data_IF_624588855683
#
_entry.id   IF_624588855683
#
_cell.length_a   1.000
_cell.length_b   1.000
_cell.length_c   1.000
_cell.angle_alpha   90.00
_cell.angle_beta   90.00
_cell.angle_gamma   90.00
#
_symmetry.space_group_name_H-M   'P 1'
#
loop_
_entity.id
_entity.type
_entity.pdbx_description
1 polymer ?
#
# COMPACT_ATOMS: atom_id res chain seq x y z
N UNK A 1 -43.76 18.37 33.81
CA UNK A 1 -43.85 17.19 34.24
C UNK A 1 -43.99 16.68 32.48
N UNK A 2 -43.32 15.85 32.02
CA UNK A 2 -43.04 15.28 30.95
C UNK A 2 -42.84 13.67 31.24
N UNK A 3 -43.56 12.52 30.61
CA UNK A 3 -42.76 11.15 30.96
C UNK A 3 -41.44 10.60 29.95
N UNK A 4 -40.50 10.32 30.67
CA UNK A 4 -40.00 9.45 29.42
C UNK A 4 -40.12 8.81 28.53
N UNK A 5 -40.48 8.50 27.27
CA UNK A 5 -40.87 7.26 26.70
C UNK A 5 -39.63 6.31 26.73
N UNK A 6 -40.41 4.99 26.72
CA UNK A 6 -39.67 3.90 27.25
C UNK A 6 -38.72 3.24 25.91
N UNK A 7 -37.92 3.21 26.45
CA UNK A 7 -37.11 1.90 25.33
C UNK A 7 -37.41 0.69 25.48
N UNK A 8 -37.63 0.72 24.00
CA UNK A 8 -38.27 -1.35 23.47
C UNK A 8 -36.56 -1.85 23.74
N UNK A 9 -36.77 -2.63 24.95
CA UNK A 9 -35.90 -3.83 24.95
C UNK A 9 -35.63 -4.52 24.30
N UNK A 10 -34.50 -4.83 23.19
CA UNK A 10 -33.93 -5.27 22.35
C UNK A 10 -33.16 -7.01 23.41
N UNK A 11 -34.29 -8.28 22.61
CA UNK A 11 -33.99 -9.49 23.28
C UNK A 11 -31.89 -9.58 22.88
N UNK A 12 -31.33 -10.79 24.10
CA UNK A 12 -29.98 -10.79 23.54
C UNK A 12 -30.05 -11.97 22.68
N UNK A 13 -28.89 -12.16 22.02
CA UNK A 13 -29.06 -12.98 20.75
C UNK A 13 -27.95 -14.29 21.38
N UNK A 14 -28.79 -15.42 21.34
CA UNK A 14 -28.31 -16.37 21.83
C UNK A 14 -26.35 -16.02 21.37
N UNK A 15 -26.01 -16.87 22.74
CA UNK A 15 -24.58 -17.35 22.27
C UNK A 15 -24.03 -18.34 21.34
N UNK A 16 -23.44 -18.40 20.23
CA UNK A 16 -23.54 -20.06 19.42
C UNK A 16 -22.19 -20.56 19.99
N UNK A 17 -22.34 -21.63 20.51
CA UNK A 17 -21.39 -22.43 21.33
C UNK A 17 -20.53 -22.59 20.43
N UNK A 18 -19.13 -23.19 20.96
CA UNK A 18 -18.08 -23.63 20.29
C UNK A 18 -18.35 -24.45 18.81
N UNK A 19 -18.16 -23.68 17.59
CA UNK A 19 -17.61 -24.77 16.59
C UNK A 19 -16.55 -25.49 16.75
N UNK A 20 -17.04 -27.06 16.44
CA UNK A 20 -15.92 -28.01 16.56
C UNK A 20 -14.69 -27.69 15.91
N UNK A 21 -13.67 -27.65 15.99
CA UNK A 21 -12.47 -27.39 14.85
C UNK A 21 -12.06 -29.08 13.85
N UNK A 22 -11.82 -28.63 12.73
CA UNK A 22 -12.16 -29.70 12.27
C UNK A 22 -10.78 -30.46 12.37
N UNK A 23 -11.33 -32.12 12.68
CA UNK A 23 -10.40 -33.19 13.05
C UNK A 23 -8.91 -33.02 11.83
N UNK A 24 -7.72 -33.59 12.53
CA UNK A 24 -6.76 -33.77 11.33
C UNK A 24 -7.16 -35.21 10.95
N UNK A 25 -7.49 -35.34 9.55
CA UNK A 25 -7.63 -36.35 8.79
C UNK A 25 -6.41 -36.47 8.81
N UNK A 26 -6.32 -37.93 9.16
CA UNK A 26 -5.29 -38.79 9.31
C UNK A 26 -4.68 -39.26 7.63
N UNK A 27 -3.38 -38.84 7.88
CA UNK A 27 -2.49 -38.44 6.49
C UNK A 27 -2.78 -40.19 5.67
N UNK A 28 -2.85 -41.19 6.24
CA UNK A 28 -3.27 -42.62 5.48
C UNK A 28 -5.15 -42.60 4.91
N UNK A 29 -5.74 -41.51 5.23
CA UNK A 29 -7.10 -41.80 5.15
C UNK A 29 -7.50 -41.33 4.25
N UNK A 30 -6.42 -40.22 3.44
CA UNK A 30 -6.94 -39.40 2.14
C UNK A 30 -6.85 -40.26 0.97
N UNK A 31 -7.83 -40.93 0.06
CA UNK A 31 -8.03 -41.74 -0.78
C UNK A 31 -6.72 -40.97 -1.81
N UNK A 32 -6.01 -42.04 -2.32
CA UNK A 32 -4.85 -41.72 -3.49
C UNK A 32 -5.95 -40.40 -4.77
N UNK A 33 -5.15 -38.97 -4.89
CA UNK A 33 -5.83 -38.35 -5.56
C UNK A 33 -6.30 -39.07 -7.33
N UNK A 34 -7.58 -38.56 -7.51
CA UNK A 34 -8.50 -39.26 -8.75
C UNK A 34 -7.67 -38.27 -9.61
N UNK A 35 -7.45 -39.40 -10.83
CA UNK A 35 -6.61 -38.67 -12.21
C UNK A 35 -7.53 -37.22 -12.28
N UNK A 36 -6.52 -36.68 -12.68
CA UNK A 36 -6.85 -35.86 -12.88
C UNK A 36 -7.34 -35.33 -14.41
N UNK A 37 -9.12 -35.05 -14.63
CA UNK A 37 -9.78 -35.56 -15.54
C UNK A 37 -9.19 -34.39 -16.90
N UNK A 38 -9.26 -35.27 -17.49
CA UNK A 38 -8.31 -34.92 -19.09
C UNK A 38 -8.39 -33.48 -19.40
N UNK A 39 -7.17 -32.56 -19.40
CA UNK A 39 -7.72 -31.36 -19.34
C UNK A 39 -8.56 -30.54 -20.34
N UNK A 40 -9.58 -30.15 -20.45
CA UNK A 40 -9.99 -29.04 -21.56
C UNK A 40 -9.21 -28.82 -22.13
N UNK A 41 -9.33 -28.61 -23.86
CA UNK A 41 -8.19 -28.19 -24.68
C UNK A 41 -7.70 -26.15 -23.97
N UNK A 42 -6.64 -26.90 -23.92
CA UNK A 42 -6.17 -24.91 -23.43
C UNK A 42 -6.13 -24.15 -25.00
N UNK A 43 -7.08 -22.99 -24.28
CA UNK A 43 -6.76 -22.02 -25.51
C UNK A 43 -5.60 -21.83 -25.80
N UNK A 44 -5.17 -21.08 -26.78
CA UNK A 44 -4.02 -20.39 -27.55
C UNK A 44 -3.30 -20.26 -26.27
N UNK A 45 -2.03 -21.42 -25.93
CA UNK A 45 -1.28 -21.68 -24.77
C UNK A 45 -0.30 -20.07 -25.25
N UNK A 46 0.25 -19.62 -26.55
CA UNK A 46 0.69 -18.73 -26.73
C UNK A 46 1.03 -17.54 -26.11
N UNK A 47 0.15 -17.07 -25.42
CA UNK A 47 -0.38 -15.65 -24.78
C UNK A 47 0.74 -16.20 -23.03
N UNK A 48 0.86 -16.79 -22.81
CA UNK A 48 1.53 -17.21 -21.89
C UNK A 48 3.08 -17.28 -21.33
N UNK A 49 3.73 -16.28 -20.17
CA UNK A 49 4.66 -16.19 -19.58
C UNK A 49 5.02 -17.57 -19.32
N UNK A 50 6.68 -18.07 -19.19
CA UNK A 50 6.47 -19.48 -19.06
C UNK A 50 7.08 -19.23 -17.44
N UNK A 51 6.60 -19.95 -16.83
CA UNK A 51 6.69 -19.49 -15.36
C UNK A 51 8.43 -20.33 -14.83
N UNK A 52 9.42 -19.28 -14.22
CA UNK A 52 10.19 -19.60 -13.64
C UNK A 52 10.32 -19.49 -11.71
N UNK A 53 10.97 -19.88 -11.15
CA UNK A 53 10.73 -19.97 -10.04
C UNK A 53 12.27 -18.82 -9.96
N UNK A 54 11.43 -17.87 -9.06
CA UNK A 54 12.05 -16.72 -9.14
C UNK A 54 12.02 -16.04 -7.53
N UNK A 55 10.94 -16.35 -6.74
CA UNK A 55 11.41 -15.57 -5.04
C UNK A 55 10.00 -16.15 -4.23
N UNK A 56 9.79 -15.46 -3.42
CA UNK A 56 9.37 -15.41 -2.35
C UNK A 56 7.74 -14.90 -2.93
N UNK A 57 6.23 -15.65 -2.70
CA UNK A 57 5.22 -14.83 -2.63
C UNK A 57 5.17 -13.00 -1.56
N UNK A 58 5.08 -12.42 -2.59
CA UNK A 58 4.79 -11.10 -1.57
C UNK A 58 3.57 -10.57 -1.93
N UNK A 59 3.10 -10.80 -0.65
CA UNK A 59 1.83 -10.51 0.04
C UNK A 59 1.75 -9.29 0.75
N UNK A 60 0.70 -8.23 0.88
CA UNK A 60 -0.12 -7.14 1.78
C UNK A 60 -1.03 -8.08 3.46
N UNK A 61 -0.02 -8.57 3.91
CA UNK A 61 -1.02 -9.23 5.26
C UNK A 61 -1.41 -8.26 5.78
N UNK A 62 -2.73 -8.47 6.08
CA UNK A 62 -3.62 -7.66 7.54
C UNK A 62 -3.91 -8.58 8.80
N UNK A 63 -2.68 -7.72 9.72
CA UNK A 63 -2.53 -8.63 11.05
C UNK A 63 -3.51 -7.53 11.83
N UNK A 64 -4.62 -6.68 11.47
CA UNK A 64 -5.30 -6.49 12.35
C UNK A 64 -6.22 -7.38 13.78
N UNK A 65 -6.40 -8.48 13.43
CA UNK A 65 -7.02 -9.50 13.95
C UNK A 65 -6.24 -10.42 14.87
N UNK A 66 -5.29 -10.32 14.35
CA UNK A 66 -3.67 -11.39 14.54
C UNK A 66 -3.31 -10.84 16.35
N UNK A 67 -2.84 -12.03 17.25
CA UNK A 67 -2.10 -11.53 18.34
C UNK A 67 -0.81 -11.96 18.18
N UNK A 68 -0.22 -11.31 18.11
CA UNK A 68 1.62 -11.46 17.81
C UNK A 68 2.42 -11.34 19.22
N UNK A 69 2.95 -12.15 19.08
CA UNK A 69 4.07 -12.28 20.68
C UNK A 69 5.68 -11.88 19.09
N UNK A 70 5.74 -10.81 20.27
CA UNK A 70 7.50 -10.43 19.83
C UNK A 70 8.77 -10.79 21.05
N UNK A 71 9.63 -11.40 20.62
CA UNK A 71 10.93 -11.65 21.90
C UNK A 71 12.27 -10.82 21.22
N UNK A 72 12.32 -9.91 22.27
CA UNK A 72 13.37 -9.45 22.38
C UNK A 72 13.39 -8.17 22.82
N UNK A 73 14.36 -7.37 23.61
CA UNK A 73 14.12 -6.21 23.43
C UNK A 73 15.31 -5.27 22.35
N UNK A 74 15.94 -5.34 21.71
CA UNK A 74 17.14 -5.10 20.84
C UNK A 74 16.47 -4.01 20.36
N UNK A 75 18.11 -3.83 18.50
CA UNK A 75 17.39 -2.51 17.85
C UNK A 75 16.62 -3.31 16.92
N UNK A 76 16.93 -4.96 16.73
CA UNK A 76 15.95 -5.72 16.04
C UNK A 76 14.11 -5.76 16.33
N UNK A 77 14.67 -5.67 17.39
CA UNK A 77 13.02 -5.94 18.01
C UNK A 77 12.77 -4.57 17.98
N UNK A 78 12.96 -3.86 18.22
CA UNK A 78 12.53 -2.20 17.99
C UNK A 78 12.30 -2.10 16.34
N UNK A 79 12.79 -2.53 15.71
CA UNK A 79 12.21 -2.42 14.26
C UNK A 79 11.07 -3.42 13.65
N UNK A 80 11.12 -4.38 14.57
CA UNK A 80 9.59 -5.56 14.08
C UNK A 80 8.75 -4.70 14.70
N UNK A 81 8.53 -4.04 16.15
CA UNK A 81 7.57 -3.46 17.01
C UNK A 81 6.99 -2.24 16.51
N UNK A 82 7.68 -1.11 14.79
CA UNK A 82 7.33 -0.37 14.65
C UNK A 82 6.76 -0.65 13.52
N UNK A 83 6.84 -1.99 12.87
CA UNK A 83 6.24 -2.16 11.95
C UNK A 83 5.20 -3.06 12.43
N UNK A 84 4.49 -3.61 13.21
CA UNK A 84 3.31 -4.23 14.27
C UNK A 84 2.19 -2.88 14.35
N UNK A 85 3.14 -2.16 14.98
CA UNK A 85 2.41 -0.51 15.11
C UNK A 85 1.56 -0.02 13.81
N UNK A 86 2.67 0.16 12.91
CA UNK A 86 2.08 0.66 11.85
C UNK A 86 1.19 -0.11 11.10
N UNK A 87 1.06 -1.46 11.26
CA UNK A 87 0.60 -2.57 10.84
C UNK A 87 -0.85 -3.02 11.76
N UNK A 88 -1.38 -2.05 12.52
CA UNK A 88 -2.45 -1.82 13.81
C UNK A 88 -3.04 -3.48 14.01
N UNK A 89 -1.75 -4.17 14.20
CA UNK A 89 -2.18 -5.81 15.05
C UNK A 89 -3.15 -5.50 16.26
N UNK A 90 -4.19 -6.54 16.00
CA UNK A 90 -4.69 -6.32 17.04
C UNK A 90 -4.54 -6.60 18.48
N UNK A 91 -3.55 -7.42 18.80
CA UNK A 91 -2.62 -7.60 19.92
C UNK A 91 -1.26 -7.74 19.86
N UNK A 92 -0.47 -7.16 20.44
CA UNK A 92 0.80 -7.33 20.04
C UNK A 92 1.57 -7.21 22.08
N UNK A 93 2.27 -8.65 22.33
CA UNK A 93 3.05 -8.41 23.80
C UNK A 93 4.59 -8.90 22.92
N UNK A 94 4.95 -7.52 24.16
CA UNK A 94 6.57 -7.76 24.30
C UNK A 94 7.17 -8.62 24.99
N UNK A 95 7.84 -9.59 24.70
CA UNK A 95 8.61 -10.45 26.31
C UNK A 95 9.43 -10.01 25.90
N UNK A 96 10.54 -8.98 26.86
CA UNK A 96 11.87 -8.59 27.28
C UNK A 96 12.37 -7.89 28.96
N UNK A 97 13.29 -8.05 29.34
CA UNK A 97 13.84 -8.17 30.68
C UNK A 97 13.74 -6.48 30.29
N UNK A 98 13.17 -5.57 31.53
CA UNK A 98 13.32 -4.16 31.93
C UNK A 98 14.41 -4.15 31.71
N UNK A 99 15.69 -4.69 32.21
CA UNK A 99 17.13 -4.33 31.76
C UNK A 99 17.46 -4.87 30.56
N UNK A 100 18.46 -4.66 30.07
CA UNK A 100 18.86 -4.75 28.32
C UNK A 100 17.90 -4.33 27.24
N UNK A 101 16.40 -3.50 27.29
CA UNK A 101 15.93 -3.23 26.54
C UNK A 101 15.78 -1.65 26.08
N UNK A 102 16.42 -2.36 24.33
CA UNK A 102 16.81 -0.91 24.03
C UNK A 102 15.66 0.63 23.81
N UNK A 103 16.54 1.68 24.25
CA UNK A 103 15.70 3.46 24.76
C UNK A 103 14.09 3.26 23.67
N UNK A 104 14.09 2.56 22.76
CA UNK A 104 13.61 2.99 21.54
C UNK A 104 12.58 1.89 21.32
N UNK A 105 12.72 0.76 22.03
CA UNK A 105 11.51 -0.44 22.11
C UNK A 105 10.79 0.74 23.57
N UNK A 106 11.17 0.69 24.77
CA UNK A 106 11.25 1.45 25.73
C UNK A 106 9.86 2.48 25.57
N UNK A 107 10.44 3.41 24.96
CA UNK A 107 9.59 4.33 24.32
C UNK A 107 8.37 4.12 23.10
N UNK A 108 8.74 3.16 22.54
CA UNK A 108 6.93 2.81 21.98
C UNK A 108 6.33 2.24 23.07
N UNK A 109 6.94 0.73 23.86
CA UNK A 109 5.83 0.74 24.58
C UNK A 109 5.41 1.62 25.42
N UNK A 110 5.96 2.95 26.41
CA UNK A 110 5.51 3.74 26.71
C UNK A 110 4.74 5.33 26.46
N UNK A 111 5.17 5.42 25.59
CA UNK A 111 4.82 6.84 24.38
C UNK A 111 2.96 6.97 25.13
N UNK A 112 2.58 8.04 24.62
CA UNK A 112 1.63 8.39 24.71
C UNK A 112 0.43 7.91 24.03
N UNK A 113 1.23 7.92 22.54
CA UNK A 113 0.32 6.81 21.01
C UNK A 113 0.56 5.54 21.44
N UNK A 114 1.48 4.90 22.30
CA UNK A 114 0.87 3.75 22.94
C UNK A 114 -0.02 3.93 23.52
N UNK A 115 -0.89 4.83 24.47
CA UNK A 115 -1.98 4.91 25.80
C UNK A 115 -2.68 5.29 24.74
N UNK A 116 -2.81 6.19 23.88
CA UNK A 116 -3.95 5.99 22.68
C UNK A 116 -4.27 4.60 22.36
N UNK A 117 -3.32 3.83 22.11
CA UNK A 117 -3.50 2.31 21.96
C UNK A 117 -4.24 1.47 23.12
N UNK A 118 -4.39 2.52 24.16
CA UNK A 118 -4.66 1.14 25.26
C UNK A 118 -5.72 1.89 26.28
N UNK A 119 -6.40 3.04 25.39
CA UNK A 119 -7.83 3.30 25.51
C UNK A 119 -8.77 2.96 25.22
N UNK A 120 -10.22 2.58 26.15
CA UNK A 120 -11.13 2.12 26.14
C UNK A 120 -12.03 1.79 24.52
N UNK A 121 -11.38 2.92 23.55
CA UNK A 121 -11.55 3.00 22.57
C UNK A 121 -10.29 2.20 21.39
N UNK A 122 -9.39 1.41 21.90
CA UNK A 122 -8.18 1.53 21.14
C UNK A 122 -8.36 0.07 20.33
N UNK A 123 -8.18 0.21 18.82
CA UNK A 123 -8.05 -0.79 17.59
C UNK A 123 -7.20 -1.51 18.35
N UNK A 124 -6.12 -1.49 18.97
CA UNK A 124 -4.81 -2.25 18.96
C UNK A 124 -4.46 -2.49 20.47
N UNK A 125 -4.28 -3.65 20.65
CA UNK A 125 -3.66 -3.76 22.14
C UNK A 125 -2.09 -4.00 22.92
N UNK A 126 -1.48 -3.67 23.62
CA UNK A 126 0.14 -3.60 23.37
C UNK A 126 0.51 -3.58 25.39
N UNK A 127 1.05 -4.94 25.37
CA UNK A 127 1.49 -5.54 26.59
C UNK A 127 3.25 -5.66 26.62
N UNK A 128 3.78 -5.03 27.65
CA UNK A 128 5.19 -5.33 28.16
C UNK A 128 5.53 -6.54 29.00
N UNK A 129 5.77 -7.97 28.75
CA UNK A 129 5.74 -9.00 29.65
C UNK A 129 7.57 -8.56 29.95
N UNK A 130 7.62 -7.81 31.41
CA UNK A 130 9.26 -7.81 31.50
C UNK A 130 9.78 -9.49 31.96
N UNK A 131 10.58 -10.19 31.35
CA UNK A 131 10.80 -11.47 31.82
C UNK A 131 12.36 -11.74 31.19
N UNK A 132 12.77 -12.37 32.28
CA UNK A 132 14.27 -12.97 31.40
C UNK A 132 14.06 -14.02 30.05
N UNK A 133 14.59 -14.08 29.23
CA UNK A 133 14.77 -14.45 27.76
C UNK A 133 15.44 -15.96 28.45
N UNK A 134 14.32 -16.59 28.83
CA UNK A 134 15.17 -18.32 29.10
C UNK A 134 13.98 -19.03 28.49
N UNK A 135 14.44 -20.24 27.97
CA UNK A 135 14.08 -21.11 26.92
C UNK A 135 12.18 -21.48 27.74
N UNK A 136 12.67 -22.03 28.75
CA UNK A 136 11.18 -23.02 29.92
C UNK A 136 10.19 -21.68 29.79
N UNK A 137 10.71 -20.01 30.05
CA UNK A 137 10.00 -18.84 30.61
C UNK A 137 9.13 -18.39 29.14
N UNK A 138 10.16 -18.67 28.07
CA UNK A 138 9.72 -18.17 26.55
C UNK A 138 8.69 -19.16 26.07
N UNK A 139 8.55 -20.71 26.15
CA UNK A 139 7.99 -21.86 25.90
C UNK A 139 6.74 -21.76 26.43
N UNK A 140 6.56 -21.26 27.78
CA UNK A 140 4.99 -21.09 28.41
C UNK A 140 3.98 -19.64 28.07
N UNK A 141 4.92 -18.86 27.40
CA UNK A 141 4.38 -17.43 26.75
C UNK A 141 3.92 -17.56 25.13
N UNK A 142 4.38 -18.69 24.57
CA UNK A 142 4.03 -18.93 23.24
C UNK A 142 2.77 -18.94 22.71
N UNK A 143 1.90 -19.56 23.62
CA UNK A 143 0.86 -20.25 23.49
C UNK A 143 -0.29 -18.77 23.41
N UNK A 144 -1.03 -19.02 22.20
CA UNK A 144 -2.51 -18.18 22.54
C UNK A 144 -2.26 -17.00 21.12
N UNK A 145 -1.25 -17.42 21.07
CA UNK A 145 -0.48 -16.40 19.62
C UNK A 145 -0.80 -17.06 18.55
N UNK A 146 -1.04 -15.69 17.01
CA UNK A 146 -1.25 -16.42 16.06
C UNK A 146 0.00 -16.30 14.72
N UNK A 147 1.73 -15.56 15.75
CA UNK A 147 2.60 -15.36 14.89
C UNK A 147 3.34 -14.68 15.85
N UNK A 148 5.18 -15.49 16.21
CA UNK A 148 6.11 -15.09 17.07
C UNK A 148 7.05 -14.65 16.21
N UNK A 149 7.40 -13.41 16.53
CA UNK A 149 8.76 -12.90 16.05
C UNK A 149 9.66 -13.00 17.20
N UNK A 150 11.39 -13.55 16.85
CA UNK A 150 12.12 -13.25 17.66
C UNK A 150 13.09 -12.90 17.43
N UNK A 151 13.56 -11.48 18.02
CA UNK A 151 15.16 -10.97 18.07
C UNK A 151 16.12 -10.83 19.21
N UNK A 152 16.48 -12.09 19.17
CA UNK A 152 17.20 -12.64 20.22
C UNK A 152 18.75 -12.56 19.48
N UNK A 153 19.70 -12.83 20.43
CA UNK A 153 21.17 -13.08 19.87
C UNK A 153 21.56 -14.10 20.47
N UNK A 154 21.27 -15.34 20.73
CA UNK A 154 21.02 -16.69 21.69
C UNK A 154 20.17 -17.47 20.29
N UNK A 155 21.27 -17.64 19.18
CA UNK A 155 20.76 -18.31 18.31
C UNK A 155 20.34 -20.77 18.38
N UNK A 156 21.27 -20.86 18.99
CA UNK A 156 20.26 -21.98 19.79
C UNK A 156 19.05 -21.27 20.73
N UNK A 157 18.94 -20.78 21.65
CA UNK A 157 17.54 -20.37 21.97
C UNK A 157 16.38 -19.86 21.01
N UNK A 158 16.68 -19.31 19.51
CA UNK A 158 15.83 -18.77 18.45
C UNK A 158 15.52 -20.10 17.80
N UNK A 159 16.62 -21.00 17.95
CA UNK A 159 15.93 -22.53 17.14
C UNK A 159 14.76 -22.90 18.25
N UNK A 160 14.78 -23.23 19.52
CA UNK A 160 14.03 -23.69 20.29
C UNK A 160 12.31 -22.96 19.90
N UNK A 161 12.62 -21.92 20.30
CA UNK A 161 11.82 -21.03 19.71
C UNK A 161 10.86 -21.44 18.20
N UNK A 162 11.64 -21.61 17.63
CA UNK A 162 11.16 -21.71 15.63
C UNK A 162 10.61 -23.40 16.22
N UNK A 163 11.46 -24.63 16.95
CA UNK A 163 10.51 -25.86 16.84
C UNK A 163 9.33 -25.78 17.54
N UNK A 164 9.13 -24.87 19.32
CA UNK A 164 8.11 -25.28 19.27
C UNK A 164 7.09 -24.47 18.74
N UNK A 165 6.98 -22.95 18.20
CA UNK A 165 6.24 -22.47 17.17
C UNK A 165 5.57 -23.59 16.23
N UNK A 166 6.46 -24.57 15.36
CA UNK A 166 6.40 -25.34 14.61
C UNK A 166 5.21 -25.92 14.98
N UNK A 167 5.74 -27.15 16.30
CA UNK A 167 4.91 -27.93 16.43
C UNK A 167 3.41 -27.10 17.06
N UNK A 168 3.35 -26.06 17.33
CA UNK A 168 1.94 -25.65 17.53
C UNK A 168 1.25 -24.71 15.99
N UNK A 169 1.76 -25.07 15.17
CA UNK A 169 1.71 -24.49 13.58
C UNK A 169 1.37 -22.70 13.90
N UNK A 170 2.21 -22.29 14.53
CA UNK A 170 2.15 -20.76 14.65
C UNK A 170 3.18 -20.26 13.91
N UNK A 171 2.86 -19.15 13.06
CA UNK A 171 3.71 -18.50 12.03
C UNK A 171 5.15 -17.84 12.94
N UNK A 172 6.31 -18.30 12.59
CA UNK A 172 7.54 -17.99 13.04
C UNK A 172 8.46 -16.87 12.32
N UNK A 173 9.01 -15.90 12.50
CA UNK A 173 10.36 -15.04 11.86
C UNK A 173 11.00 -15.14 12.93
N UNK A 174 12.17 -15.91 12.56
CA UNK A 174 13.58 -15.58 13.35
C UNK A 174 14.82 -14.77 12.74
N UNK A 175 15.03 -13.82 13.32
CA UNK A 175 16.05 -12.70 12.83
C UNK A 175 17.36 -13.24 12.36
N UNK A 176 17.91 -12.74 11.23
CA UNK A 176 18.86 -13.54 10.94
C UNK A 176 19.27 -14.88 11.29
N UNK A 177 17.74 -16.01 10.94
CA UNK A 177 18.17 -17.29 10.92
C UNK A 177 17.99 -17.59 9.12
N UNK A 178 17.73 -17.35 7.91
CA UNK A 178 16.93 -17.43 6.98
C UNK A 178 16.50 -18.87 7.01
N UNK A 179 16.71 -19.81 7.23
CA UNK A 179 16.17 -21.05 7.16
C UNK A 179 15.11 -21.89 7.77
N UNK A 180 15.06 -20.75 9.34
CA UNK A 180 13.94 -21.06 10.77
C UNK A 180 12.36 -19.49 10.28
N UNK A 181 12.64 -19.30 8.89
CA UNK A 181 11.78 -18.43 8.94
C UNK A 181 10.40 -18.15 7.96
N UNK A 182 8.99 -18.50 8.54
CA UNK A 182 8.00 -19.04 7.32
C UNK A 182 7.94 -17.49 6.40
N UNK A 183 8.32 -16.45 6.65
CA UNK A 183 8.57 -15.33 5.97
C UNK A 183 9.36 -14.07 6.43
N UNK A 184 9.87 -12.97 5.27
CA UNK A 184 11.00 -11.99 5.38
C UNK A 184 10.19 -10.90 5.44
N UNK A 185 11.02 -9.94 6.45
CA UNK A 185 10.98 -8.65 6.71
C UNK A 185 11.47 -8.58 5.09
N UNK A 186 10.99 -7.29 4.65
CA UNK A 186 11.67 -6.48 3.62
C UNK A 186 12.03 -5.02 3.65
N UNK A 187 12.19 -4.50 2.62
CA UNK A 187 12.95 -2.87 2.39
C UNK A 187 11.53 -2.32 2.42
N UNK A 188 11.26 -1.85 3.57
CA UNK A 188 9.56 -1.35 3.44
C UNK A 188 9.95 0.08 3.25
N UNK A 189 9.28 0.91 2.37
CA UNK A 189 8.81 2.39 2.33
C UNK A 189 7.57 2.85 2.76
N UNK A 190 6.98 3.68 3.51
CA UNK A 190 5.49 3.96 3.83
C UNK A 190 5.41 5.46 4.01
N UNK A 191 3.91 5.90 3.03
CA UNK A 191 3.81 7.28 2.27
C UNK A 191 1.97 7.75 2.67
N UNK A 192 1.98 7.72 3.96
CA UNK A 192 0.03 7.45 3.84
C UNK A 192 -0.54 5.89 3.82
N UNK A 193 -1.03 5.96 2.89
CA UNK A 193 -1.82 4.28 2.75
C UNK A 193 -1.00 3.75 1.88
N UNK A 194 -0.03 4.41 1.00
CA UNK A 194 1.03 3.56 0.15
C UNK A 194 2.40 2.94 1.00
N UNK A 195 2.54 1.64 0.75
CA UNK A 195 3.08 0.29 1.76
C UNK A 195 3.76 0.18 0.31
N UNK A 196 5.11 0.59 0.05
CA UNK A 196 6.05 0.01 -1.33
C UNK A 196 7.03 -1.47 -0.39
N UNK A 197 7.16 -2.95 -0.57
CA UNK A 197 8.20 -3.66 -0.25
C UNK A 197 9.16 -3.92 -1.11
N UNK A 198 10.29 -3.96 -0.83
CA UNK A 198 11.56 -4.73 -1.64
C UNK A 198 11.83 -5.73 -1.11
N UNK A 199 11.97 -6.93 -1.49
CA UNK A 199 12.73 -8.30 -1.13
C UNK A 199 13.84 -8.61 -2.09
N UNK A 200 15.21 -9.11 -1.97
CA UNK A 200 15.94 -10.25 -2.50
C UNK A 200 16.19 -11.45 -1.49
N UNK A 201 14.89 -11.87 -1.49
CA UNK A 201 14.79 -13.18 -1.07
C UNK A 201 16.08 -13.58 -0.40
N UNK A 202 16.26 -12.36 0.69
CA UNK A 202 17.05 -12.65 2.11
C UNK A 202 19.10 -12.90 1.11
N UNK A 203 18.97 -12.29 0.15
CA UNK A 203 20.73 -11.98 -0.57
C UNK A 203 20.83 -10.79 -0.34
N UNK A 204 20.54 -9.97 -0.23
CA UNK A 204 21.01 -8.24 -0.62
C UNK A 204 20.14 -7.19 0.24
N UNK A 205 19.94 -7.77 1.48
CA UNK A 205 19.46 -6.33 2.35
C UNK A 205 19.95 -5.12 2.16
N UNK A 206 21.25 -4.92 2.18
CA UNK A 206 21.70 -3.48 1.58
C UNK A 206 21.23 -3.39 0.19
N UNK A 207 21.06 -4.22 -1.13
CA UNK A 207 20.57 -3.66 -2.19
C UNK A 207 18.94 -2.98 -1.94
N UNK A 208 18.64 -4.08 -1.15
CA UNK A 208 16.92 -3.85 -1.07
C UNK A 208 17.49 -2.12 -0.39
N UNK A 209 17.88 -1.96 0.25
CA UNK A 209 17.80 -1.03 0.82
C UNK A 209 18.43 0.56 0.00
N UNK A 210 19.24 0.15 -0.88
CA UNK A 210 19.39 1.27 -2.19
C UNK A 210 18.29 1.18 -3.21
N UNK A 211 17.33 0.15 -3.22
CA UNK A 211 16.80 0.35 -4.41
C UNK A 211 15.02 0.81 -3.86
N UNK A 212 14.62 0.87 -2.76
CA UNK A 212 13.95 1.24 -1.83
C UNK A 212 13.71 3.01 -1.10
N UNK A 213 15.31 3.51 -1.24
CA UNK A 213 15.55 4.73 -1.49
C UNK A 213 15.56 4.97 -2.56
N UNK A 214 15.52 4.96 -4.10
CA UNK A 214 15.63 5.16 -5.30
C UNK A 214 14.33 5.53 -5.19
N UNK A 215 13.67 4.33 -5.25
CA UNK A 215 11.95 4.65 -5.19
C UNK A 215 11.55 5.95 -4.49
N UNK A 216 11.93 5.96 -3.13
CA UNK A 216 11.56 7.05 -2.23
C UNK A 216 11.57 8.16 -3.01
N UNK A 217 12.82 8.50 -3.48
CA UNK A 217 13.01 9.81 -4.27
C UNK A 217 12.34 10.08 -5.13
N UNK A 218 11.92 8.67 -6.08
CA UNK A 218 10.99 9.19 -7.37
C UNK A 218 9.46 9.51 -7.03
N UNK A 219 9.31 8.85 -5.66
CA UNK A 219 7.51 8.99 -5.76
C UNK A 219 7.37 10.88 -5.19
N UNK A 220 6.35 11.40 -5.63
CA UNK A 220 6.14 12.94 -4.85
C UNK A 220 5.92 12.70 -3.45
N UNK A 221 5.99 13.96 -2.97
CA UNK A 221 5.86 13.43 -1.08
C UNK A 221 4.66 13.67 -1.00
N UNK A 222 3.35 13.96 -1.05
CA UNK A 222 2.30 14.00 -1.39
C UNK A 222 1.71 13.15 -1.48
N UNK A 223 2.35 11.97 -2.32
CA UNK A 223 1.53 10.78 -3.18
C UNK A 223 0.80 9.87 -1.86
N UNK A 224 0.78 9.90 -0.64
CA UNK A 224 -0.23 9.32 0.06
C UNK A 224 -1.54 10.31 -0.03
N UNK A 225 -1.72 11.69 0.03
CA UNK A 225 -2.53 12.47 -0.20
C UNK A 225 -3.63 11.86 -1.57
N UNK A 226 -2.59 11.75 -2.70
CA UNK A 226 -3.16 11.38 -4.15
C UNK A 226 -4.04 9.95 -3.36
N UNK A 227 -3.36 9.16 -2.93
CA UNK A 227 -4.21 7.20 -2.78
C UNK A 227 -5.82 7.81 -2.11
N UNK A 228 -5.42 8.64 -0.72
CA UNK A 228 -6.94 9.21 -0.15
C UNK A 228 -8.01 10.29 -0.81
N UNK A 229 -7.39 10.83 -1.62
CA UNK A 229 -8.44 11.61 -2.51
C UNK A 229 -8.83 11.14 -3.63
N UNK A 230 -8.62 9.91 -4.29
CA UNK A 230 -9.07 8.90 -4.98
C UNK A 230 -9.97 8.07 -4.18
N UNK A 231 -9.34 7.98 -3.14
CA UNK A 231 -10.46 7.10 -1.92
C UNK A 231 -11.73 7.71 -1.84
N UNK A 232 -11.82 9.00 -1.81
CA UNK A 232 -12.61 9.61 -1.72
C UNK A 232 -13.66 10.01 -2.69
N UNK A 233 -12.88 9.97 -3.55
CA UNK A 233 -13.61 9.86 -4.94
C UNK A 233 -14.43 8.71 -5.62
N UNK A 234 -13.52 7.61 -5.54
CA UNK A 234 -14.23 6.30 -5.14
C UNK A 234 -15.56 6.01 -4.28
N UNK A 235 -15.34 6.95 -2.82
CA UNK A 235 -16.66 6.91 -1.95
C UNK A 235 -17.62 8.13 -2.21
N UNK A 236 -17.53 9.09 -2.83
CA UNK A 236 -18.13 10.02 -3.91
C UNK A 236 -18.94 9.09 -4.57
N UNK A 237 -18.40 8.47 -5.72
CA UNK A 237 -19.06 7.73 -6.88
C UNK A 237 -19.87 6.73 -6.64
N UNK A 238 -19.68 5.99 -5.36
CA UNK A 238 -21.02 5.11 -5.04
C UNK A 238 -22.05 5.62 -4.36
N UNK A 239 -21.90 7.01 -3.52
CA UNK A 239 -22.89 7.61 -3.14
C UNK A 239 -23.94 8.11 -4.41
N UNK A 240 -23.63 8.55 -5.34
CA UNK A 240 -24.00 8.90 -6.67
C UNK A 240 -24.75 7.59 -7.27
N UNK A 241 -24.10 6.64 -7.49
CA UNK A 241 -24.19 5.63 -7.39
C UNK A 241 -24.50 4.37 -6.77
N UNK A 242 -25.11 3.98 -5.97
CA UNK A 242 -24.65 2.66 -4.79
C UNK A 242 -25.25 1.46 -5.87
N UNK A 243 -25.53 1.32 -6.99
CA UNK A 243 -25.89 -0.07 -7.77
C UNK A 243 -24.86 -1.43 -7.42
N UNK A 244 -25.70 -2.59 -7.13
CA UNK A 244 -24.78 -3.61 -6.96
C UNK A 244 -24.69 -4.37 -8.21
N UNK A 245 -25.49 -4.11 -9.90
CA UNK A 245 -25.53 -4.72 -10.79
C UNK A 245 -23.86 -4.67 -11.48
N UNK A 246 -23.83 -5.62 -11.76
CA UNK A 246 -22.39 -6.13 -12.66
C UNK A 246 -21.58 -4.94 -13.26
N UNK A 247 -22.99 -4.14 -14.42
CA UNK A 247 -22.76 -3.20 -15.39
C UNK A 247 -22.48 -2.04 -14.31
N UNK A 248 -22.82 -1.52 -13.26
CA UNK A 248 -22.66 -0.07 -12.50
C UNK A 248 -21.17 -0.55 -11.89
N UNK A 249 -20.91 -1.61 -11.66
CA UNK A 249 -19.70 -2.03 -10.84
C UNK A 249 -18.46 -1.52 -12.36
N UNK A 250 -18.90 -1.97 -13.40
CA UNK A 250 -18.09 -2.10 -14.58
C UNK A 250 -17.90 -0.66 -14.65
N UNK A 251 -18.96 -0.42 -15.33
CA UNK A 251 -18.79 0.92 -15.45
C UNK A 251 -17.94 2.14 -14.86
N UNK A 252 -18.44 1.80 -13.25
CA UNK A 252 -17.82 2.95 -12.14
C UNK A 252 -16.36 2.63 -12.08
N UNK A 253 -15.82 1.79 -12.57
CA UNK A 253 -14.39 1.25 -12.68
C UNK A 253 -13.53 1.72 -13.82
N UNK A 254 -14.61 1.32 -15.01
CA UNK A 254 -13.65 2.06 -15.73
C UNK A 254 -13.71 3.85 -15.87
N UNK A 255 -14.67 4.16 -15.39
CA UNK A 255 -14.57 5.83 -14.90
C UNK A 255 -13.50 5.99 -14.24
N UNK A 256 -13.80 5.49 -13.58
CA UNK A 256 -12.68 5.44 -11.95
C UNK A 256 -10.78 5.71 -12.84
N UNK A 257 -10.38 4.66 -13.69
CA UNK A 257 -9.28 4.15 -14.46
C UNK A 257 -9.03 5.91 -15.40
N UNK A 258 -9.97 5.52 -16.07
CA UNK A 258 -10.04 6.81 -17.12
C UNK A 258 -9.50 8.35 -16.14
N UNK A 259 -10.19 8.88 -14.96
CA UNK A 259 -9.96 9.72 -13.90
C UNK A 259 -8.81 9.89 -13.32
N UNK A 260 -8.16 8.49 -13.30
CA UNK A 260 -6.70 8.62 -12.38
C UNK A 260 -5.80 8.42 -13.56
N UNK A 261 -6.02 7.88 -14.54
CA UNK A 261 -5.08 8.09 -15.69
C UNK A 261 -5.08 9.59 -16.42
N UNK A 262 -5.83 10.55 -16.49
CA UNK A 262 -6.22 11.95 -16.57
C UNK A 262 -5.33 12.74 -15.37
N UNK A 263 -4.60 12.52 -14.77
CA UNK A 263 -4.60 13.24 -13.53
C UNK A 263 -3.24 12.51 -13.43
N UNK A 264 -2.27 13.77 -13.05
CA UNK A 264 -0.82 12.84 -12.12
C UNK A 264 -0.59 12.57 -10.63
N UNK A 265 0.43 11.94 -10.49
CA UNK A 265 -0.13 11.67 -8.92
C UNK A 265 0.69 12.96 -8.13
N UNK A 266 0.51 13.82 -8.76
CA UNK A 266 0.88 15.19 -8.09
C UNK A 266 -0.26 15.99 -8.09
N UNK A 267 -1.30 16.24 -9.32
CA UNK A 267 -2.17 16.55 -9.40
C UNK A 267 -3.48 16.15 -8.56
N UNK A 268 -3.48 14.54 -8.27
CA UNK A 268 -3.97 14.18 -7.37
C UNK A 268 -4.13 14.30 -5.91
N UNK A 269 -2.68 15.08 -5.75
CA UNK A 269 -2.37 14.89 -4.37
C UNK A 269 -2.75 16.30 -3.96
N UNK A 270 -2.92 17.20 -4.98
CA UNK A 270 -3.55 18.76 -4.71
C UNK A 270 -5.25 18.78 -5.40
N UNK A 271 -5.83 17.52 -5.35
CA UNK A 271 -7.32 17.69 -5.51
C UNK A 271 -8.06 17.94 -4.05
N UNK A 272 -8.61 19.13 -4.53
CA UNK A 272 -9.46 19.65 -3.48
C UNK A 272 -11.12 18.82 -3.33
N UNK A 273 -11.92 19.61 -2.67
CA UNK A 273 -13.43 19.15 -2.82
C UNK A 273 -14.11 19.71 -3.86
N UNK A 274 -13.41 21.17 -4.08
CA UNK A 274 -14.21 21.89 -5.04
C UNK A 274 -13.61 20.95 -6.77
N UNK A 275 -12.57 20.56 -6.85
CA UNK A 275 -12.31 19.71 -7.77
C UNK A 275 -12.96 18.61 -7.73
N UNK A 276 -12.54 17.90 -6.82
CA UNK A 276 -13.34 16.19 -6.46
C UNK A 276 -15.24 16.46 -6.94
N UNK A 277 -15.92 17.89 -6.71
CA UNK A 277 -16.83 17.88 -6.83
C UNK A 277 -16.85 18.21 -8.66
N UNK A 278 -16.53 18.67 -9.23
CA UNK A 278 -16.21 19.28 -10.67
C UNK A 278 -16.34 17.60 -11.36
N UNK A 279 -15.23 16.89 -10.72
CA UNK A 279 -14.88 15.67 -11.32
C UNK A 279 -16.14 14.54 -11.47
N UNK A 280 -16.93 14.84 -10.24
CA UNK A 280 -17.59 13.72 -10.07
C UNK A 280 -19.27 13.95 -10.82
N UNK A 281 -19.44 15.48 -11.17
CA UNK A 281 -20.40 15.87 -11.92
C UNK A 281 -20.05 15.22 -13.81
N UNK A 282 -18.94 15.15 -13.82
CA UNK A 282 -18.96 14.44 -14.78
C UNK A 282 -19.54 12.92 -15.46
N UNK A 283 -19.27 12.67 -14.45
CA UNK A 283 -20.06 10.79 -14.47
C UNK A 283 -21.38 10.49 -15.04
N UNK A 284 -22.65 11.78 -15.03
CA UNK A 284 -23.93 11.45 -15.39
C UNK A 284 -23.71 11.48 -17.19
N UNK A 285 -22.60 12.41 -17.52
CA UNK A 285 -22.39 12.59 -19.01
C UNK A 285 -21.34 11.11 -19.24
N UNK A 286 -20.56 10.42 -18.50
CA UNK A 286 -19.72 9.58 -19.55
C UNK A 286 -18.28 10.46 -19.21
N UNK A 287 -18.15 11.45 -18.85
CA UNK A 287 -17.02 12.28 -19.34
C UNK A 287 -15.94 12.58 -17.86
N UNK A 288 -14.53 11.57 -17.96
CA UNK A 288 -13.96 11.66 -17.25
C UNK A 288 -12.78 12.94 -17.25
N UNK A 289 -13.61 13.86 -16.24
CA UNK A 289 -12.69 15.50 -16.42
C UNK A 289 -11.37 15.24 -15.84
N UNK A 290 -10.24 15.44 -17.02
CA UNK A 290 -8.63 16.24 -16.16
C UNK A 290 -8.53 17.26 -15.70
N UNK A 291 -7.64 17.58 -15.06
CA UNK A 291 -7.37 18.48 -14.18
C UNK A 291 -7.81 19.93 -14.79
N UNK A 292 -7.28 20.19 -15.68
CA UNK A 292 -6.97 21.26 -16.37
C UNK A 292 -8.36 21.52 -17.34
N UNK A 293 -9.63 20.24 -17.26
CA UNK A 293 -10.76 20.53 -17.48
C UNK A 293 -11.59 21.86 -16.60
N UNK A 294 -11.22 21.17 -14.78
CA UNK A 294 -11.48 21.71 -13.80
C UNK A 294 -10.81 22.75 -13.47
N UNK A 295 -9.91 23.32 -13.73
CA UNK A 295 -9.22 24.56 -13.02
C UNK A 295 -8.93 25.09 -14.97
N UNK A 296 -9.67 25.31 -15.67
CA UNK A 296 -10.40 25.93 -17.18
C UNK A 296 -10.09 27.32 -16.84
N UNK A 297 -10.81 27.76 -15.74
CA UNK A 297 -11.05 29.16 -15.37
C UNK A 297 -9.82 29.97 -14.91
N UNK A 298 -9.08 29.35 -14.16
CA UNK A 298 -7.68 29.57 -13.79
C UNK A 298 -6.97 30.14 -14.70
N UNK A 299 -6.65 29.27 -15.66
CA UNK A 299 -5.78 29.18 -16.85
C UNK A 299 -6.31 30.13 -17.91
N UNK A 300 -7.45 30.44 -18.13
CA UNK A 300 -8.39 31.24 -19.23
C UNK A 300 -7.67 32.38 -19.26
N UNK A 301 -6.92 33.16 -18.61
CA UNK A 301 -5.96 34.51 -18.61
C UNK A 301 -4.53 34.27 -19.41
N UNK A 302 -4.25 32.84 -19.30
CA UNK A 302 -3.03 32.56 -20.34
C UNK A 302 -3.51 32.02 -21.57
N UNK A 303 -4.61 31.86 -21.40
CA UNK A 303 -5.00 31.20 -22.92
C UNK A 303 -5.39 32.50 -24.49
N UNK A 304 -5.47 33.50 -23.68
CA UNK A 304 -5.47 34.62 -24.87
C UNK A 304 -4.10 34.47 -25.77
N UNK A 305 -2.96 34.05 -25.29
CA UNK A 305 -1.60 33.68 -26.07
C UNK A 305 -2.01 32.76 -27.11
N UNK A 306 -2.19 31.33 -26.53
CA UNK A 306 -2.61 30.08 -26.99
C UNK A 306 -3.34 30.38 -28.04
N UNK A 307 -4.49 31.10 -28.18
CA UNK A 307 -6.08 31.50 -29.00
C UNK A 307 -5.15 31.64 -30.19
N UNK A 308 -4.37 32.65 -30.60
CA UNK A 308 -3.55 33.31 -31.30
C UNK A 308 -2.86 32.07 -32.63
N UNK A 309 -2.23 31.37 -31.65
CA UNK A 309 -1.76 30.02 -32.44
C UNK A 309 -3.03 28.72 -33.07
N UNK A 310 -4.23 28.98 -32.13
CA UNK A 310 -5.31 28.40 -33.20
C UNK A 310 -5.80 28.83 -34.46
N UNK A 311 -5.82 30.18 -34.63
CA UNK A 311 -5.98 30.60 -35.46
C UNK A 311 -4.72 30.60 -36.91
N UNK A 312 -3.83 30.09 -36.67
CA UNK A 312 -2.58 29.95 -37.76
C UNK A 312 -2.58 28.35 -37.80
N UNK A 313 -3.94 27.43 -37.98
CA UNK A 313 -4.04 26.29 -38.35
C UNK A 313 -3.22 25.63 -38.00
N UNK A 314 -2.04 25.30 -36.98
CA UNK A 314 -1.37 24.73 -36.33
C UNK A 314 -1.87 23.38 -35.66
N UNK A 315 -1.67 22.18 -36.11
CA UNK A 315 -2.60 20.92 -35.55
C UNK A 315 -2.49 20.94 -34.37
N UNK A 316 -3.44 20.35 -33.57
CA UNK A 316 -3.22 20.03 -32.25
C UNK A 316 -2.33 19.03 -31.80
N UNK A 317 -1.55 18.96 -31.06
CA UNK A 317 -0.39 18.13 -30.79
C UNK A 317 -1.35 16.68 -30.48
N UNK A 318 -1.20 15.59 -31.00
CA UNK A 318 -1.88 14.49 -30.53
C UNK A 318 -1.44 13.63 -29.16
N UNK A 319 -0.09 14.06 -28.53
CA UNK A 319 0.22 13.71 -27.33
C UNK A 319 0.13 14.85 -26.53
N UNK A 320 -0.78 14.95 -25.52
CA UNK A 320 -1.02 15.91 -24.56
C UNK A 320 -0.80 15.93 -23.24
N UNK A 321 0.32 15.93 -22.76
CA UNK A 321 0.38 15.51 -21.41
C UNK A 321 1.29 13.77 -20.75
N UNK A 322 2.53 13.88 -19.99
CA UNK A 322 3.00 13.85 -19.16
C UNK A 322 2.00 13.25 -17.74
N UNK A 323 1.73 12.52 -17.66
CA UNK A 323 1.07 12.73 -16.11
C UNK A 323 2.00 12.61 -14.99
N UNK A 324 3.11 12.37 -14.61
CA UNK A 324 4.23 11.51 -13.93
C UNK A 324 5.37 12.86 -14.08
N UNK A 325 5.03 14.38 -14.79
CA UNK A 325 5.91 15.25 -14.37
C UNK A 325 7.31 15.29 -14.98
N UNK A 326 7.56 14.24 -15.88
CA UNK A 326 9.15 14.67 -16.86
C UNK A 326 9.01 15.93 -17.20
N UNK A 327 9.49 16.97 -17.68
CA UNK A 327 9.83 17.92 -18.14
C UNK A 327 8.89 17.76 -19.56
N UNK A 328 7.98 18.72 -20.37
CA UNK A 328 7.51 18.21 -21.19
C UNK A 328 8.61 18.54 -22.65
N UNK A 329 9.10 17.41 -23.27
CA UNK A 329 9.70 17.86 -24.65
C UNK A 329 8.31 17.03 -25.87
N UNK A 330 7.01 18.17 -25.41
CA UNK A 330 6.90 17.81 -26.91
C UNK A 330 7.21 18.12 -28.16
N UNK A 331 7.17 16.90 -28.94
CA UNK A 331 8.58 17.46 -30.12
C UNK A 331 8.13 18.88 -31.16
N UNK A 332 6.76 19.08 -30.98
CA UNK A 332 6.39 20.33 -31.87
C UNK A 332 6.72 21.40 -31.04
N UNK A 333 6.69 21.78 -30.00
CA UNK A 333 7.14 22.78 -29.55
C UNK A 333 8.92 23.01 -29.16
N UNK A 334 9.40 21.74 -29.30
CA UNK A 334 11.37 21.98 -29.86
C UNK A 334 11.38 22.17 -31.14
N UNK A 335 10.79 21.70 -32.07
CA UNK A 335 10.73 21.93 -33.63
C UNK A 335 10.15 23.16 -33.72
N UNK A 336 9.01 23.70 -33.70
CA UNK A 336 8.68 25.12 -33.40
C UNK A 336 9.70 26.37 -32.81
N UNK A 337 9.99 26.06 -31.67
CA UNK A 337 11.28 26.98 -31.21
C UNK A 337 12.49 26.87 -32.02
N UNK A 338 12.90 25.59 -32.49
CA UNK A 338 13.85 25.47 -33.31
C UNK A 338 13.88 26.48 -34.41
N UNK A 339 12.65 26.22 -35.56
CA UNK A 339 12.09 27.12 -36.38
C UNK A 339 11.86 28.44 -36.33
N UNK A 340 11.62 29.01 -35.14
CA UNK A 340 11.40 30.02 -35.37
C UNK A 340 12.89 31.13 -34.86
N UNK A 341 13.97 29.77 -33.76
CA UNK A 341 15.31 30.58 -33.82
C UNK A 341 15.88 30.50 -35.15
N UNK A 342 15.76 29.48 -35.91
CA UNK A 342 16.41 29.53 -37.19
C UNK A 342 15.99 30.45 -38.21
N UNK A 343 14.69 30.61 -38.31
CA UNK A 343 14.27 31.85 -39.22
C UNK A 343 15.18 33.31 -38.91
N UNK A 344 14.48 33.44 -37.79
CA UNK A 344 16.07 34.63 -37.15
C UNK A 344 16.84 34.72 -37.14
N UNK A 345 17.58 33.46 -37.01
CA UNK A 345 18.83 33.92 -37.59
C UNK A 345 19.10 33.84 -38.82
N UNK A 346 18.74 33.17 -39.50
CA UNK A 346 18.64 33.44 -41.52
C UNK A 346 18.05 34.93 -42.14
N UNK A 347 17.54 35.73 -41.28
CA UNK A 347 16.98 36.82 -41.32
C UNK A 347 17.66 37.93 -41.14
N UNK A 348 18.41 37.55 -40.03
CA UNK A 348 19.41 38.55 -39.25
C UNK A 348 20.91 38.37 -40.17
N UNK A 349 20.79 37.18 -40.69
CA UNK A 349 21.98 37.01 -42.10
C UNK A 349 21.59 37.47 -43.24
N UNK A 350 20.43 37.51 -43.48
CA UNK A 350 20.09 38.01 -44.94
C UNK A 350 20.12 39.30 -44.74
N UNK A 351 19.70 40.41 -43.32
CA UNK A 351 20.00 41.12 -43.43
C UNK A 351 21.33 42.05 -43.22
N UNK A 352 22.09 41.32 -42.72
CA UNK A 352 23.57 41.39 -42.57
C UNK A 352 24.29 41.17 -43.67
N UNK A 353 23.67 40.65 -45.07
CA UNK A 353 24.15 40.14 -46.28
C UNK A 353 24.21 41.79 -46.98
N UNK A 354 22.36 41.93 -46.92
CA UNK A 354 21.74 43.33 -47.72
C UNK A 354 22.85 44.62 -47.81
N UNK A 355 23.99 44.25 -46.63
CA UNK A 355 24.25 45.76 -45.87
C UNK A 355 25.82 45.97 -45.80
N UNK A 356 26.26 44.96 -46.73
CA UNK A 356 27.47 45.14 -47.42
C UNK A 356 27.71 45.05 -48.83
#
# INVERSE_FOLDING_TARGET
>A
MAEPSTNSAAEPLADPGPVPHPSLVDPASVPPAAPLAPASPLEDSSSYEATHPTGSLLLAWQTRDLSILLIGGGAVAASRLYHLLCAQSKRIVVLAPEDGTCSEVRWRLTSPDAEAVRGRAAVQSLEWRKRALERDAIEREIDGFDMVLTALDDAPLSRAVHAACKERKLLVNVADVPPECDFYFGSVLRRGPLSVMVSTNGKGPRVAARIRRKLERALPPDVGQAIENVGLLRAGLRRIENGGEKEVIERRMEWMIRVSDRWSLKQLGEMDDRMRSEVLEGWERGEAKGYWDVNRAKYAGLGYLLSWWDWLGVARCPVARDPDGSALKCPFVVGSTGFVLGAATAASLALAWTRR
#
